data_IF_710387881388
#
_entry.id   IF_710387881388
#
_cell.length_a   1.000
_cell.length_b   1.000
_cell.length_c   1.000
_cell.angle_alpha   90.00
_cell.angle_beta   90.00
_cell.angle_gamma   90.00
#
_symmetry.space_group_name_H-M   'P 1'
#
loop_
_entity.id
_entity.type
_entity.pdbx_description
1 polymer ?
#
# COMPACT_ATOMS: atom_id res chain seq x y z
N UNK A 1 -6.34 4.69 19.53
CA UNK A 1 -7.12 5.03 18.26
C UNK A 1 -7.45 6.57 17.96
N UNK A 2 -6.10 7.16 17.17
CA UNK A 2 -6.05 8.57 16.95
C UNK A 2 -6.84 8.40 15.29
N UNK A 3 -8.18 8.97 15.67
CA UNK A 3 -9.03 9.00 14.05
C UNK A 3 -8.32 10.36 13.23
N UNK A 4 -8.07 11.28 13.88
CA UNK A 4 -7.42 12.54 13.54
C UNK A 4 -6.42 12.45 12.39
N UNK A 5 -5.22 11.32 12.53
CA UNK A 5 -4.48 11.64 12.00
C UNK A 5 -4.46 10.51 10.89
N UNK A 6 -4.90 9.29 10.96
CA UNK A 6 -4.90 7.91 10.17
C UNK A 6 -6.55 8.35 9.22
N UNK A 7 -6.30 8.45 7.64
CA UNK A 7 -6.67 8.66 6.88
C UNK A 7 -7.67 7.31 6.38
N UNK A 8 -6.47 6.40 6.42
CA UNK A 8 -6.64 5.11 6.43
C UNK A 8 -7.23 3.78 7.38
N UNK A 9 -7.70 4.26 8.96
CA UNK A 9 -8.11 3.94 9.81
C UNK A 9 -9.10 2.68 9.79
N UNK A 10 -9.96 3.35 9.06
CA UNK A 10 -11.18 2.38 9.17
C UNK A 10 -11.06 0.99 7.56
N UNK A 11 -9.88 0.89 7.50
CA UNK A 11 -9.09 -0.10 6.72
C UNK A 11 -8.16 -0.76 7.18
N UNK A 12 -7.57 -0.03 7.77
CA UNK A 12 -6.34 0.04 8.74
C UNK A 12 -5.96 -1.65 9.38
N UNK A 13 -7.04 -2.06 9.70
CA UNK A 13 -7.03 -3.20 10.22
C UNK A 13 -6.83 -4.79 10.01
N UNK A 14 -8.43 -4.17 8.55
CA UNK A 14 -8.14 -5.49 7.84
C UNK A 14 -6.64 -5.12 7.15
N UNK A 15 -6.35 -4.17 6.26
CA UNK A 15 -4.98 -4.14 5.45
C UNK A 15 -3.92 -4.80 6.82
N UNK A 16 -3.74 -4.60 7.70
CA UNK A 16 -2.46 -5.06 8.31
C UNK A 16 -2.88 -6.78 9.01
N UNK A 17 -4.03 -7.44 8.92
CA UNK A 17 -4.62 -8.48 9.19
C UNK A 17 -4.18 -9.08 7.72
N UNK A 18 -4.06 -8.68 6.75
CA UNK A 18 -3.75 -9.19 5.36
C UNK A 18 -2.49 -8.97 4.79
N UNK A 19 -1.65 -7.96 5.36
CA UNK A 19 -0.42 -8.03 4.94
C UNK A 19 0.17 -8.87 6.00
N UNK A 20 0.13 -9.55 7.22
CA UNK A 20 0.14 -10.36 8.53
C UNK A 20 0.25 -11.90 8.03
N UNK A 21 -1.08 -12.01 6.95
CA UNK A 21 -1.35 -13.58 6.70
C UNK A 21 -0.76 -13.81 5.06
N UNK A 22 -0.40 -12.64 4.75
CA UNK A 22 0.41 -12.83 3.32
C UNK A 22 2.05 -13.14 3.60
N UNK A 23 2.59 -12.64 4.81
CA UNK A 23 4.00 -12.63 5.18
C UNK A 23 3.90 -14.14 5.62
N UNK A 24 3.14 -14.34 6.35
CA UNK A 24 3.11 -15.97 6.78
C UNK A 24 2.93 -17.17 5.75
N UNK A 25 2.38 -16.58 4.83
CA UNK A 25 1.84 -17.91 3.61
C UNK A 25 3.52 -17.50 3.01
N UNK A 26 4.30 -17.32 3.36
CA UNK A 26 5.54 -16.72 1.89
C UNK A 26 6.43 -17.00 2.67
N UNK A 27 7.32 -18.30 2.12
CA UNK A 27 8.52 -18.53 2.68
C UNK A 27 9.98 -17.69 2.55
N UNK A 28 10.97 -17.52 2.99
CA UNK A 28 11.78 -16.54 3.14
C UNK A 28 13.01 -16.99 2.22
N UNK A 29 13.86 -16.15 1.26
CA UNK A 29 14.67 -16.55 0.08
C UNK A 29 14.15 -16.67 -0.89
N UNK A 30 12.70 -15.83 -1.64
CA UNK A 30 12.32 -15.21 -2.79
C UNK A 30 12.93 -14.18 -2.97
N UNK A 31 13.64 -13.94 -4.46
CA UNK A 31 13.41 -12.56 -5.29
C UNK A 31 12.03 -11.44 -4.76
N UNK A 32 12.59 -10.32 -4.46
CA UNK A 32 11.31 -9.51 -3.98
C UNK A 32 11.31 -8.49 -5.50
N UNK A 33 10.65 -7.73 -5.96
CA UNK A 33 10.38 -6.28 -6.39
C UNK A 33 9.43 -5.30 -5.20
N UNK A 34 10.19 -4.07 -5.32
CA UNK A 34 9.35 -2.89 -4.92
C UNK A 34 8.56 -1.91 -5.75
N UNK A 35 7.61 -1.73 -6.06
CA UNK A 35 7.03 -1.22 -6.97
C UNK A 35 6.05 -0.04 -6.56
N UNK A 36 5.60 1.10 -7.73
CA UNK A 36 4.27 1.78 -6.99
C UNK A 36 3.43 1.18 -7.96
N UNK A 37 2.22 0.94 -7.37
CA UNK A 37 0.45 0.92 -7.64
C UNK A 37 0.04 1.64 -7.62
N UNK A 38 -1.36 1.79 -8.75
CA UNK A 38 -2.27 2.19 -8.38
C UNK A 38 -3.70 2.06 -8.44
N UNK A 39 -4.37 2.04 -7.37
CA UNK A 39 -5.75 1.30 -7.76
C UNK A 39 -6.52 1.92 -7.81
N UNK A 40 -7.24 2.42 -9.16
CA UNK A 40 -8.37 3.54 -9.89
C UNK A 40 -9.20 3.11 -9.06
N UNK A 41 -9.89 3.99 -8.32
CA UNK A 41 -11.53 4.52 -7.62
C UNK A 41 -12.09 5.47 -8.22
N UNK A 42 -13.64 5.00 -8.16
CA UNK A 42 -14.79 5.72 -8.79
C UNK A 42 -14.78 6.73 -7.16
N UNK A 43 -14.62 6.59 -6.33
CA UNK A 43 -15.43 6.93 -5.23
C UNK A 43 -14.52 8.16 -5.02
N UNK A 44 -15.12 9.14 -3.71
CA UNK A 44 -14.01 10.46 -3.31
C UNK A 44 -13.39 9.92 -2.61
N UNK A 45 -12.26 9.77 -2.06
CA UNK A 45 -11.24 9.43 -0.97
C UNK A 45 -10.20 10.76 -0.89
N UNK A 46 -10.29 10.80 0.44
CA UNK A 46 -9.00 11.99 1.45
C UNK A 46 -8.31 12.18 0.43
N UNK A 47 -7.23 10.54 0.59
CA UNK A 47 -6.17 10.15 -0.41
C UNK A 47 -5.74 9.67 -1.52
N UNK A 48 -7.03 10.09 -2.45
CA UNK A 48 -6.70 10.13 -3.79
C UNK A 48 -5.37 10.86 -4.51
N UNK A 49 -4.53 10.67 -5.38
CA UNK A 49 -3.72 10.94 -5.84
C UNK A 49 -3.86 10.95 -7.44
N UNK A 50 -3.14 11.65 -8.21
CA UNK A 50 -3.34 12.39 -9.67
C UNK A 50 -1.61 12.04 -9.70
N UNK A 51 -1.64 10.99 -11.16
CA UNK A 51 -0.81 10.41 -11.91
C UNK A 51 -0.52 10.41 -13.07
N UNK A 52 -0.10 11.58 -14.05
CA UNK A 52 -0.17 12.45 -15.00
C UNK A 52 0.23 10.89 -15.92
N UNK A 53 0.75 9.94 -15.97
CA UNK A 53 1.64 8.94 -16.99
C UNK A 53 0.71 7.83 -16.68
N UNK A 54 -0.23 7.99 -16.26
CA UNK A 54 -1.38 6.03 -16.00
C UNK A 54 -2.29 6.44 -16.46
N UNK A 55 -2.69 5.36 -17.32
CA UNK A 55 -4.64 5.57 -18.37
C UNK A 55 -5.33 6.03 -17.46
N UNK A 56 -5.77 5.54 -15.92
CA UNK A 56 -6.31 5.80 -14.23
C UNK A 56 -5.40 6.93 -14.23
N UNK A 57 -5.74 8.14 -14.42
CA UNK A 57 -5.02 9.18 -14.10
C UNK A 57 -5.72 9.44 -12.29
N UNK A 58 -6.65 9.17 -11.63
CA UNK A 58 -6.81 8.80 -10.14
C UNK A 58 -7.49 7.52 -9.93
N UNK A 59 -6.29 7.46 -8.23
CA UNK A 59 -6.87 6.72 -7.36
C UNK A 59 -6.10 6.81 -6.47
N UNK A 60 -5.74 5.33 -5.52
CA UNK A 60 -5.10 4.80 -4.21
C UNK A 60 -3.71 4.50 -4.66
N UNK A 61 -2.60 5.94 -4.74
CA UNK A 61 -1.10 4.94 -5.02
C UNK A 61 -0.79 4.27 -3.39
N UNK A 62 -0.02 3.23 -3.44
CA UNK A 62 0.33 1.66 -2.70
C UNK A 62 1.61 2.04 -3.12
N UNK A 63 2.30 1.44 -2.11
CA UNK A 63 3.74 0.97 -2.27
C UNK A 63 3.79 -0.46 -2.32
N UNK A 64 4.13 -1.62 -3.17
CA UNK A 64 4.08 -2.87 -2.88
C UNK A 64 5.22 -3.56 -3.52
N UNK A 65 5.36 -4.64 -2.53
CA UNK A 65 6.40 -5.54 -2.62
C UNK A 65 6.14 -6.83 -2.65
N UNK A 66 6.69 -7.50 -3.82
CA UNK A 66 5.94 -8.64 -4.53
C UNK A 66 7.02 -9.60 -4.97
N UNK A 67 6.70 -10.62 -4.74
CA UNK A 67 7.52 -11.88 -5.27
C UNK A 67 8.05 -11.80 -6.94
N UNK A 68 8.76 -11.69 -7.37
CA UNK A 68 9.37 -11.63 -8.85
C UNK A 68 8.95 -12.68 -10.02
N UNK A 69 8.81 -13.93 -9.41
CA UNK A 69 8.50 -15.36 -10.30
C UNK A 69 7.02 -15.41 -9.59
N UNK A 70 6.34 -15.44 -9.16
CA UNK A 70 4.67 -15.71 -8.28
C UNK A 70 3.70 -14.52 -8.80
N UNK A 71 4.89 -13.19 -8.53
CA UNK A 71 3.72 -11.91 -8.45
C UNK A 71 3.23 -12.13 -7.67
N UNK A 72 3.56 -12.50 -6.64
CA UNK A 72 2.80 -12.84 -5.11
C UNK A 72 2.94 -11.23 -4.26
N UNK A 73 1.96 -10.81 -3.42
CA UNK A 73 2.28 -9.29 -2.97
C UNK A 73 2.57 -10.13 -1.45
N UNK A 74 3.67 -9.88 -0.87
CA UNK A 74 4.16 -9.73 0.42
C UNK A 74 4.08 -9.00 1.29
N UNK A 75 3.90 -7.96 0.58
CA UNK A 75 3.96 -6.33 1.54
C UNK A 75 3.18 -5.22 1.02
N UNK A 76 2.43 -4.07 1.76
CA UNK A 76 2.83 -3.05 1.25
C UNK A 76 1.92 -1.77 1.90
N UNK A 77 1.53 -0.72 1.54
CA UNK A 77 1.33 -0.22 2.49
C UNK A 77 0.45 1.15 1.53
N UNK A 78 -0.57 2.56 1.59
CA UNK A 78 -1.29 3.22 0.87
C UNK A 78 -0.55 4.65 1.19
N UNK A 79 -0.48 5.07 0.08
CA UNK A 79 0.12 6.88 0.07
C UNK A 79 -1.13 7.46 0.68
N UNK A 80 -1.00 8.23 2.12
CA UNK A 80 -2.37 8.55 2.62
C UNK A 80 -1.95 10.23 2.51
N UNK A 81 -1.09 10.79 1.83
CA UNK A 81 -0.39 12.17 1.66
C UNK A 81 -0.55 12.70 3.00
N UNK A 82 0.36 13.10 3.04
CA UNK A 82 1.60 13.84 4.67
C UNK A 82 2.08 12.81 5.65
N UNK A 83 2.36 11.91 5.60
CA UNK A 83 2.85 10.66 6.04
C UNK A 83 4.17 10.44 5.89
N UNK A 84 4.88 11.88 5.76
CA UNK A 84 6.38 12.03 5.17
C UNK A 84 7.36 11.26 6.61
N UNK A 85 6.60 11.03 8.22
CA UNK A 85 7.22 10.06 9.49
C UNK A 85 7.11 8.81 8.97
N UNK A 86 6.13 7.95 8.38
CA UNK A 86 6.35 6.39 8.19
C UNK A 86 7.60 5.77 7.72
N UNK A 87 7.84 6.52 6.29
CA UNK A 87 9.67 6.39 5.57
C UNK A 87 10.88 5.93 6.79
N UNK A 88 10.90 6.86 7.83
CA UNK A 88 11.79 7.27 8.37
C UNK A 88 11.89 6.18 10.35
N UNK A 89 10.95 5.07 10.05
CA UNK A 89 10.69 4.50 11.60
C UNK A 89 10.18 2.61 11.08
N UNK A 90 11.36 2.44 9.74
CA UNK A 90 11.05 0.90 9.60
C UNK A 90 12.67 1.34 9.10
N UNK A 91 13.85 1.06 9.70
CA UNK A 91 15.24 0.87 9.25
C UNK A 91 15.53 0.44 10.76
#
# INVERSE_FOLDING_TARGET
MHLQTDKFVLISEIWSKFIDNSQHCYKSGAHVTMDEQIFSIKAKCRFMQYVPNKPDKYGIKAWLVSVITTKYLINGFPYLRNDENRIFNSA
#
